data_IF_730039178114
#
_entry.id   IF_730039178114
#
_cell.length_a   1.000
_cell.length_b   1.000
_cell.length_c   1.000
_cell.angle_alpha   90.00
_cell.angle_beta   90.00
_cell.angle_gamma   90.00
#
_symmetry.space_group_name_H-M   'P 1'
#
loop_
_entity.id
_entity.type
_entity.pdbx_description
1 polymer ?
#
# COMPACT_ATOMS: atom_id res chain seq x y z
N UNK A 1 5.53 7.85 -1.41
CA UNK A 1 4.49 7.85 -0.82
C UNK A 1 3.49 8.85 -1.05
N UNK A 2 3.44 10.35 -0.39
CA UNK A 2 2.42 11.17 -0.43
C UNK A 2 2.03 11.61 -1.76
N UNK A 3 2.90 11.61 -3.21
CA UNK A 3 2.68 12.05 -4.85
C UNK A 3 1.70 10.98 -5.20
N UNK A 4 1.91 9.53 -4.46
CA UNK A 4 0.99 8.07 -5.23
C UNK A 4 0.01 8.42 -4.60
N UNK A 5 -0.37 8.27 -3.30
CA UNK A 5 -1.42 8.66 -2.62
C UNK A 5 -2.81 9.78 -2.94
N UNK A 6 -2.21 11.13 -3.20
CA UNK A 6 -2.69 11.84 -4.02
C UNK A 6 -3.39 12.17 -5.36
N UNK A 7 -2.51 11.63 -5.67
CA UNK A 7 -3.58 10.80 -7.13
C UNK A 7 -4.28 9.84 -7.42
N UNK A 8 -4.12 8.80 -6.36
CA UNK A 8 -4.82 7.72 -6.20
C UNK A 8 -6.73 8.38 -6.11
N UNK A 9 -7.60 7.18 -6.92
CA UNK A 9 -8.92 7.90 -6.68
C UNK A 9 -9.45 7.37 -4.93
N UNK A 10 -9.33 6.33 -4.63
CA UNK A 10 -9.81 5.82 -3.21
C UNK A 10 -9.01 5.57 -2.54
N UNK A 11 -7.98 6.12 -2.38
CA UNK A 11 -6.98 6.21 -1.27
C UNK A 11 -7.50 7.40 -0.33
N UNK A 12 -7.25 7.53 0.72
CA UNK A 12 -8.06 8.53 2.09
C UNK A 12 -7.10 9.34 1.64
N UNK A 13 -7.51 10.92 2.58
CA UNK A 13 -6.83 12.44 2.03
C UNK A 13 -4.99 12.16 2.64
N UNK A 14 -4.09 12.60 2.51
CA UNK A 14 -2.64 13.16 3.18
C UNK A 14 -2.94 13.70 3.94
N UNK A 15 -2.51 13.54 5.45
CA UNK A 15 -2.46 14.49 6.46
C UNK A 15 -1.44 15.32 6.62
N UNK A 16 -0.59 14.26 6.68
CA UNK A 16 1.11 14.83 7.05
C UNK A 16 1.69 14.28 6.55
N UNK A 17 2.74 15.02 6.02
CA UNK A 17 4.09 13.78 5.41
C UNK A 17 5.55 14.93 6.20
N UNK A 18 6.26 14.13 6.67
CA UNK A 18 7.46 14.21 7.40
C UNK A 18 8.65 13.56 6.81
N UNK A 19 10.05 14.37 7.05
CA UNK A 19 10.89 13.26 6.64
C UNK A 19 11.58 13.68 8.16
N UNK A 20 11.39 13.86 9.08
CA UNK A 20 11.97 14.18 10.29
C UNK A 20 11.84 12.41 11.26
N UNK A 21 13.13 11.91 11.54
CA UNK A 21 13.16 10.45 12.20
C UNK A 21 11.95 10.31 13.40
N UNK A 22 11.17 9.43 12.77
CA UNK A 22 10.38 8.85 14.33
C UNK A 22 10.34 7.23 14.27
N UNK A 23 11.07 6.93 15.91
CA UNK A 23 10.87 5.50 16.05
C UNK A 23 11.99 4.58 14.85
N UNK A 24 10.98 3.51 14.48
CA UNK A 24 11.78 2.85 13.58
C UNK A 24 11.84 3.64 12.29
N UNK A 25 11.03 4.80 11.77
CA UNK A 25 10.70 5.26 10.68
C UNK A 25 11.84 6.47 10.37
N UNK A 26 12.40 6.71 9.18
CA UNK A 26 13.08 8.00 8.63
C UNK A 26 12.63 9.06 8.11
N UNK A 27 11.44 9.04 7.97
CA UNK A 27 10.48 9.59 7.43
C UNK A 27 9.08 9.19 7.19
N UNK A 28 7.79 9.49 7.46
CA UNK A 28 6.40 8.87 6.82
C UNK A 28 5.22 9.59 6.51
N UNK A 29 4.44 8.75 5.33
CA UNK A 29 3.00 9.93 5.20
C UNK A 29 1.87 8.93 6.22
N UNK A 30 1.23 9.74 6.57
CA UNK A 30 0.39 10.08 7.06
C UNK A 30 -1.19 9.97 6.20
N UNK A 31 -1.90 9.03 6.14
CA UNK A 31 -3.55 9.38 5.55
C UNK A 31 -4.16 9.40 6.84
N UNK A 32 -5.53 9.73 6.61
CA UNK A 32 -6.21 9.64 7.48
C UNK A 32 -7.59 9.18 7.14
N UNK A 33 -8.17 8.27 7.36
CA UNK A 33 -9.64 8.07 7.24
C UNK A 33 -10.24 9.16 7.43
N UNK A 34 -11.28 9.13 6.22
CA UNK A 34 -12.70 10.35 6.43
C UNK A 34 -13.74 9.30 7.28
N UNK A 35 -13.97 8.45 7.28
CA UNK A 35 -14.91 7.47 7.76
C UNK A 35 -14.47 6.32 8.11
N UNK A 36 -15.25 5.99 9.03
CA UNK A 36 -15.13 4.46 9.66
C UNK A 36 -15.52 3.15 8.29
N UNK A 37 -14.69 2.44 8.08
CA UNK A 37 -14.71 1.70 7.04
C UNK A 37 -14.93 0.39 7.47
N UNK A 38 -15.83 -0.52 7.39
CA UNK A 38 -15.44 -1.98 7.69
C UNK A 38 -14.89 -2.65 6.76
N UNK A 39 -15.19 -2.91 5.35
CA UNK A 39 -14.27 -3.68 4.26
C UNK A 39 -14.10 -2.46 3.34
N UNK A 40 -13.22 -3.46 2.36
CA UNK A 40 -12.53 -2.71 1.14
C UNK A 40 -12.62 -3.21 0.18
N UNK A 41 -13.05 -2.23 -0.67
CA UNK A 41 -13.23 -2.85 -2.12
C UNK A 41 -11.74 -2.82 -3.30
N UNK A 42 -11.93 -3.96 -4.25
CA UNK A 42 -10.94 -4.23 -4.94
C UNK A 42 -9.96 -3.16 -5.47
N UNK A 43 -11.04 -1.79 -6.14
CA UNK A 43 -10.00 -0.60 -6.10
C UNK A 43 -9.34 0.08 -5.17
N UNK A 44 -9.79 0.23 -3.71
CA UNK A 44 -9.41 0.87 -2.49
C UNK A 44 -7.96 -0.13 -2.09
N UNK A 45 -8.13 -1.69 -1.96
CA UNK A 45 -6.81 -2.73 -2.05
C UNK A 45 -6.10 -1.92 -3.56
N UNK A 46 -6.10 -1.89 -4.20
CA UNK A 46 -5.33 -1.82 -5.60
C UNK A 46 -4.32 -0.46 -5.25
N UNK A 47 -4.95 1.01 -4.84
CA UNK A 47 -4.94 1.96 -4.43
C UNK A 47 -4.18 1.94 -3.34
N UNK A 48 -3.97 1.09 -1.85
CA UNK A 48 -3.03 0.98 -1.39
C UNK A 48 -1.75 -0.08 -1.49
N UNK A 49 -2.00 -1.12 -2.32
CA UNK A 49 -0.80 -1.45 -3.34
C UNK A 49 0.31 -0.23 -3.92
N UNK A 50 -0.62 0.30 -4.57
CA UNK A 50 0.19 1.45 -5.17
C UNK A 50 0.69 2.67 -3.81
N UNK A 51 0.09 2.20 -3.15
CA UNK A 51 0.45 3.57 -2.00
C UNK A 51 1.69 3.12 -1.38
N UNK A 52 1.75 1.60 -1.02
CA UNK A 52 2.77 0.75 -0.32
C UNK A 52 4.17 1.08 -1.24
N UNK A 53 4.24 0.94 -2.51
CA UNK A 53 5.10 0.52 -3.42
C UNK A 53 5.53 2.10 -4.07
N UNK A 54 4.63 3.44 -3.73
CA UNK A 54 5.28 4.36 -4.36
C UNK A 54 6.25 4.59 -4.08
N UNK A 55 6.68 4.45 -2.46
CA UNK A 55 8.27 5.13 -1.97
C UNK A 55 9.19 4.46 -2.96
N UNK A 56 9.40 2.89 -2.94
CA UNK A 56 10.30 2.14 -3.94
C UNK A 56 10.79 2.13 -5.08
N UNK A 57 9.26 2.93 -6.15
CA UNK A 57 8.71 2.93 -7.55
C UNK A 57 10.22 4.24 -7.34
N UNK A 58 9.64 5.45 -6.81
CA UNK A 58 10.44 6.77 -6.56
C UNK A 58 11.75 6.94 -6.49
N UNK A 59 12.37 5.67 -5.25
CA UNK A 59 13.37 5.62 -5.46
C UNK A 59 14.41 4.94 -6.65
N UNK A 60 13.56 3.80 -7.28
CA UNK A 60 14.09 3.21 -8.47
C UNK A 60 13.68 4.24 -10.02
N UNK A 61 12.73 4.64 -9.71
CA UNK A 61 12.93 6.21 -10.86
C UNK A 61 14.54 7.22 -10.86
N UNK A 62 14.51 7.68 -9.74
CA UNK A 62 15.69 8.66 -9.60
C UNK A 62 17.09 8.61 -9.58
N UNK A 63 16.93 7.58 -8.24
CA UNK A 63 18.36 7.49 -7.79
C UNK A 63 19.23 5.82 -8.70
N UNK A 64 17.97 5.00 -9.69
CA UNK A 64 18.75 3.55 -9.92
C UNK A 64 19.10 2.84 -9.14
N UNK A 65 19.59 3.12 -7.74
CA UNK A 65 20.03 2.21 -6.88
C UNK A 65 18.89 2.01 -5.49
N UNK A 66 18.37 1.12 -5.47
CA UNK A 66 17.30 0.95 -4.66
C UNK A 66 17.78 0.21 -3.06
N UNK A 67 17.49 0.86 -2.36
CA UNK A 67 17.72 0.81 -0.71
C UNK A 67 16.93 -0.65 -0.34
N UNK A 68 17.72 -0.80 0.95
CA UNK A 68 16.98 -1.66 2.14
C UNK A 68 15.67 -0.65 2.96
N UNK A 69 15.50 0.82 2.31
CA UNK A 69 14.39 1.12 3.28
C UNK A 69 12.83 1.07 3.23
N UNK A 70 12.76 0.52 1.71
CA UNK A 70 11.25 -0.09 1.37
C UNK A 70 10.84 -1.45 1.88
N UNK A 71 11.96 -1.81 2.37
CA UNK A 71 11.52 -3.37 3.22
C UNK A 71 9.98 -3.98 3.40
N UNK A 72 9.70 -3.18 4.56
CA UNK A 72 8.48 -3.04 5.03
C UNK A 72 7.48 -2.41 4.22
N UNK A 73 7.19 -1.91 3.09
CA UNK A 73 6.42 -1.26 2.33
C UNK A 73 6.04 -2.33 1.43
N UNK A 74 7.31 -3.30 0.85
CA UNK A 74 6.91 -3.99 -0.30
C UNK A 74 6.60 -5.62 1.14
N UNK A 75 6.85 -5.69 2.42
CA UNK A 75 6.36 -7.12 2.88
C UNK A 75 4.56 -6.24 2.94
N UNK A 76 4.25 -5.36 3.25
CA UNK A 76 2.37 -4.87 3.24
C UNK A 76 1.90 -4.94 2.12
N UNK A 77 2.81 -4.66 0.82
CA UNK A 77 2.31 -4.75 -0.61
C UNK A 77 1.70 -6.23 -0.61
N UNK A 78 3.06 -6.89 -0.07
CA UNK A 78 2.65 -8.81 -0.78
C UNK A 78 1.40 -9.41 -0.02
N UNK A 79 1.87 -9.08 1.70
CA UNK A 79 0.40 -9.59 2.63
C UNK A 79 -1.04 -9.33 1.81
N UNK A 80 -1.24 -7.57 1.80
CA UNK A 80 -2.17 -7.71 0.65
C UNK A 80 -2.44 -8.08 -0.52
N UNK A 81 -1.71 -8.68 -1.32
CA UNK A 81 -1.78 -8.99 -2.52
C UNK A 81 -2.19 -10.30 -2.13
N UNK A 82 -1.46 -11.01 -1.11
CA UNK A 82 -1.79 -12.22 -1.46
C UNK A 82 -3.18 -12.15 -0.87
N UNK A 83 -3.56 -11.25 0.74
CA UNK A 83 -5.26 -12.14 0.40
C UNK A 83 -6.18 -11.42 -0.40
N UNK A 84 -5.73 -10.49 -1.65
CA UNK A 84 -6.54 -9.88 -2.32
C UNK A 84 -7.17 -11.63 -3.14
N UNK A 85 -5.94 -12.60 -3.32
CA UNK A 85 -5.56 -13.71 -4.47
C UNK A 85 -6.70 -14.55 -3.69
N UNK A 86 -6.40 -15.00 -1.74
CA UNK A 86 -6.51 -15.97 -1.04
C UNK A 86 -7.67 -15.71 -0.55
N UNK A 87 -8.08 -14.52 0.27
CA UNK A 87 -8.97 -14.39 1.62
C UNK A 87 -10.18 -13.81 0.45
N UNK A 88 -10.02 -13.01 -0.40
CA UNK A 88 -11.27 -11.88 -0.79
C UNK A 88 -11.56 -12.50 -2.56
N UNK A 89 -10.33 -13.69 -3.13
CA UNK A 89 -11.21 -13.90 -4.30
C UNK A 89 -11.48 -12.96 -5.67
N UNK A 90 -9.96 -11.48 -5.20
CA UNK A 90 -9.84 -10.82 -6.17
C UNK A 90 -9.60 -11.39 -7.26
N UNK A 91 -9.07 -12.23 -7.85
CA UNK A 91 -8.28 -12.77 -8.91
C UNK A 91 -9.17 -13.75 -9.91
N UNK A 92 -9.56 -13.33 -10.93
CA UNK A 92 -10.11 -13.98 -12.40
C UNK A 92 -9.67 -15.19 -12.48
N UNK A 93 -8.51 -15.58 -11.95
CA UNK A 93 -7.77 -16.98 -12.80
C UNK A 93 -7.68 -17.72 -11.45
N UNK A 94 -8.37 -17.76 -10.38
CA UNK A 94 -8.42 -18.69 -8.97
C UNK A 94 -9.92 -18.32 -9.32
N UNK A 95 -10.75 -17.41 -9.49
CA UNK A 95 -12.35 -17.25 -8.91
C UNK A 95 -12.55 -17.11 -7.55
N UNK A 96 -14.07 -16.98 -7.44
CA UNK A 96 -14.50 -16.37 -5.94
C UNK A 96 -14.72 -17.63 -5.05
N UNK A 97 -13.33 -17.87 -4.40
CA UNK A 97 -12.57 -19.67 -3.79
C UNK A 97 -12.10 -19.14 -2.52
N UNK A 98 -12.15 -19.02 -1.75
CA UNK A 98 -11.07 -18.90 -0.49
C UNK A 98 -10.07 -19.80 0.03
N UNK A 99 -8.94 -19.54 -0.85
CA UNK A 99 -8.07 -20.64 -0.42
C UNK A 99 -7.16 -21.35 0.81
N UNK A 100 -7.03 -19.88 1.28
CA UNK A 100 -6.57 -19.70 3.01
C UNK A 100 -7.56 -20.37 4.03
N UNK A 101 -7.50 -21.75 4.40
CA UNK A 101 -7.66 -21.98 5.77
C UNK A 101 -6.51 -22.89 6.83
N UNK A 102 -5.37 -21.21 6.92
CA UNK A 102 -4.97 -21.57 8.33
C UNK A 102 -4.62 -19.98 8.78
#
# INVERSE_FOLDING_TARGET
>A
HAVAAAALRYTDPVTKVTILPRGRALGYTMVMPNEDRYSKTRNQLLDELVYAMGGRVAEELIFQDPSTGASNDIEKATQTARKMVTDYGMSDKVGTIKLGSE
#
